data_IF_200925424833
#
_entry.id   IF_200925424833
#
_cell.length_a   1.000
_cell.length_b   1.000
_cell.length_c   1.000
_cell.angle_alpha   90.00
_cell.angle_beta   90.00
_cell.angle_gamma   90.00
#
_symmetry.space_group_name_H-M   'P 1'
#
loop_
_entity.id
_entity.type
_entity.pdbx_description
1 polymer ?
#
# COMPACT_ATOMS: atom_id res chain seq x y z
N UNK A 1 3.51 26.73 7.83
CA UNK A 1 3.31 25.59 6.50
C UNK A 1 3.57 24.26 6.96
N UNK A 2 2.65 23.18 6.90
CA UNK A 2 3.02 22.01 7.63
C UNK A 2 2.60 21.09 6.22
N UNK A 3 3.50 20.34 5.98
CA UNK A 3 3.72 19.49 4.56
C UNK A 3 2.92 18.53 4.90
N UNK A 4 1.67 18.28 4.25
CA UNK A 4 0.89 16.77 4.45
C UNK A 4 1.29 16.37 3.48
N UNK A 5 1.08 14.90 3.98
CA UNK A 5 1.69 14.01 3.18
C UNK A 5 0.37 13.06 2.07
N UNK A 6 0.60 13.84 0.96
CA UNK A 6 -0.58 13.42 -0.26
C UNK A 6 -0.24 11.63 -0.25
N UNK A 7 -1.36 11.24 -0.37
CA UNK A 7 -1.72 9.60 -0.50
C UNK A 7 -0.81 9.28 -1.56
N UNK A 8 -0.34 8.41 -1.95
CA UNK A 8 0.27 7.73 -2.91
C UNK A 8 -0.01 6.27 -3.46
N UNK A 9 1.13 5.90 -4.40
CA UNK A 9 0.75 4.11 -4.87
C UNK A 9 0.93 3.26 -3.53
N UNK A 10 1.22 3.11 -2.24
CA UNK A 10 1.65 2.97 -0.97
C UNK A 10 3.54 2.94 -0.55
N UNK A 11 3.58 2.38 0.17
CA UNK A 11 4.71 2.18 0.46
C UNK A 11 6.04 1.87 -0.28
N UNK A 12 7.06 2.67 -0.48
CA UNK A 12 7.97 2.55 -1.62
C UNK A 12 9.36 2.85 -1.46
N UNK A 13 9.84 2.60 -2.65
CA UNK A 13 12.12 2.67 -2.23
C UNK A 13 12.80 1.67 -2.05
N UNK A 14 13.57 1.95 -1.89
CA UNK A 14 14.65 0.94 -1.73
C UNK A 14 14.72 0.36 0.32
N UNK A 15 14.73 1.96 0.32
CA UNK A 15 15.21 1.41 2.08
C UNK A 15 14.10 1.32 3.01
N UNK A 16 12.66 1.54 2.93
CA UNK A 16 11.54 1.40 3.79
C UNK A 16 11.38 -0.02 3.90
N UNK A 17 10.58 -0.88 2.46
CA UNK A 17 10.27 -1.68 2.46
C UNK A 17 11.34 -3.15 2.54
N UNK A 18 12.06 -2.64 2.58
CA UNK A 18 14.10 -3.38 2.96
C UNK A 18 14.40 -3.44 4.51
N UNK A 19 14.32 -2.45 4.61
CA UNK A 19 14.62 -2.42 6.38
C UNK A 19 13.80 -3.15 7.26
N UNK A 20 12.20 -2.47 6.64
CA UNK A 20 11.28 -2.83 7.78
C UNK A 20 10.64 -4.46 7.78
N UNK A 21 11.19 -5.45 6.07
CA UNK A 21 11.02 -6.76 6.46
C UNK A 21 12.31 -7.26 7.05
N UNK A 22 13.25 -6.78 7.22
CA UNK A 22 15.13 -7.47 7.86
C UNK A 22 14.74 -7.57 9.09
N UNK A 23 14.11 -6.44 9.68
CA UNK A 23 13.89 -6.16 11.27
C UNK A 23 13.11 -6.99 11.14
N UNK A 24 11.74 -7.33 11.04
CA UNK A 24 10.96 -8.42 10.98
C UNK A 24 11.29 -9.80 11.35
N UNK A 25 12.20 -9.66 10.22
CA UNK A 25 12.45 -11.51 10.38
C UNK A 25 13.47 -11.60 11.34
N UNK A 26 14.55 -10.72 11.97
CA UNK A 26 15.66 -10.67 12.68
C UNK A 26 15.23 -10.80 14.16
N UNK A 27 13.87 -10.26 14.32
CA UNK A 27 13.48 -9.51 15.37
C UNK A 27 12.76 -11.05 16.25
N UNK A 28 13.23 -12.53 16.73
CA UNK A 28 13.02 -13.23 17.35
C UNK A 28 11.96 -13.30 18.49
N UNK A 29 12.32 -12.27 19.26
CA UNK A 29 11.07 -12.02 20.66
C UNK A 29 10.65 -11.07 20.46
N UNK A 30 10.53 -10.12 19.65
CA UNK A 30 9.66 -8.43 19.54
C UNK A 30 9.14 -8.39 18.24
N UNK A 31 7.65 -8.67 17.47
CA UNK A 31 7.51 -8.15 16.64
C UNK A 31 6.84 -6.72 16.70
N UNK A 32 7.40 -5.98 16.16
CA UNK A 32 6.76 -4.51 16.37
C UNK A 32 5.32 -4.85 15.61
N UNK A 33 4.25 -4.04 15.98
CA UNK A 33 2.92 -4.01 16.00
C UNK A 33 2.60 -2.65 15.29
N UNK A 34 3.33 -2.00 15.33
CA UNK A 34 3.52 -0.47 14.28
C UNK A 34 3.80 -0.79 12.53
N UNK A 35 4.67 -1.58 12.38
CA UNK A 35 5.63 -2.18 11.86
C UNK A 35 4.78 -3.28 11.04
N UNK A 36 4.23 -3.92 11.64
CA UNK A 36 2.93 -4.73 11.30
C UNK A 36 1.86 -4.34 10.92
N UNK A 37 1.24 -3.41 11.45
CA UNK A 37 0.05 -2.66 11.04
C UNK A 37 0.43 -1.84 9.38
N UNK A 38 1.88 -1.05 9.65
CA UNK A 38 2.17 -0.52 8.54
C UNK A 38 1.95 -1.26 7.22
N UNK A 39 2.80 -2.17 7.44
CA UNK A 39 3.01 -3.52 6.25
C UNK A 39 1.42 -3.63 5.98
N UNK A 40 0.05 -4.40 6.74
CA UNK A 40 -0.69 -5.01 6.65
C UNK A 40 -2.09 -3.65 5.70
N UNK A 41 -2.05 -2.44 6.54
CA UNK A 41 -2.66 -1.21 5.68
C UNK A 41 -2.43 -0.96 4.45
N UNK A 42 -0.64 -0.97 3.99
CA UNK A 42 -0.27 -0.88 3.39
C UNK A 42 -0.87 -1.75 1.85
N UNK A 43 -0.86 -3.26 2.70
CA UNK A 43 -1.34 -4.21 1.21
C UNK A 43 -3.09 -4.18 1.19
N UNK A 44 -3.84 -3.52 1.96
CA UNK A 44 -4.82 -3.49 2.12
C UNK A 44 -5.20 -1.79 1.15
N UNK A 45 -4.56 -1.26 1.20
CA UNK A 45 -4.43 0.07 0.26
C UNK A 45 -4.31 -0.36 -1.19
N UNK A 46 -3.62 -1.01 -1.12
CA UNK A 46 -3.16 -1.63 -2.63
C UNK A 46 -4.15 -2.15 -3.21
N UNK A 47 -4.29 -3.63 -3.09
CA UNK A 47 -5.84 -4.14 -3.11
C UNK A 47 -7.23 -3.44 -3.20
N UNK A 48 -7.03 -2.27 -2.44
CA UNK A 48 -8.65 -1.13 -2.68
C UNK A 48 -8.30 -0.44 -3.52
N UNK A 49 -7.33 -0.23 -4.25
CA UNK A 49 -6.98 0.85 -5.42
C UNK A 49 -7.19 -0.29 -6.89
N UNK A 50 -6.28 -1.31 -6.93
CA UNK A 50 -6.44 -2.43 -7.94
C UNK A 50 -8.21 -2.55 -8.52
N UNK A 51 -8.56 -2.75 -6.99
CA UNK A 51 -10.20 -2.63 -7.24
C UNK A 51 -11.01 -1.82 -7.67
N UNK A 52 -10.42 -0.63 -7.78
CA UNK A 52 -11.28 0.40 -8.06
C UNK A 52 -10.68 0.72 -9.07
N UNK A 53 -9.24 0.53 -9.45
CA UNK A 53 -8.89 0.73 -11.34
C UNK A 53 -9.66 -0.64 -11.94
N UNK A 54 -9.59 -1.37 -11.96
CA UNK A 54 -10.93 -2.69 -12.44
C UNK A 54 -12.50 -2.13 -12.57
N UNK A 55 -13.12 -1.44 -11.49
CA UNK A 55 -14.27 -0.93 -11.59
C UNK A 55 -14.03 0.01 -12.51
N UNK A 56 -13.43 1.36 -12.53
CA UNK A 56 -13.52 2.29 -13.34
C UNK A 56 -13.38 1.85 -14.77
N UNK A 57 -12.45 0.72 -15.03
CA UNK A 57 -12.65 0.37 -16.68
C UNK A 57 -13.76 -0.40 -17.03
N UNK A 58 -14.44 -1.03 -15.85
CA UNK A 58 -15.61 -1.93 -16.51
C UNK A 58 -16.88 -0.42 -16.70
N UNK A 59 -16.54 0.88 -16.07
CA UNK A 59 -17.51 1.70 -16.70
C UNK A 59 -16.96 2.00 -18.03
N UNK A 60 -16.18 2.25 -18.05
CA UNK A 60 -15.51 2.75 -19.16
C UNK A 60 -15.53 2.14 -20.57
N UNK A 61 -15.76 1.07 -19.97
CA UNK A 61 -15.89 0.09 -21.35
C UNK A 61 -17.51 0.06 -22.16
N UNK A 62 -18.12 0.34 -21.01
CA UNK A 62 -19.91 -0.14 -21.13
C UNK A 62 -19.60 1.73 -22.31
N UNK A 63 -19.41 3.11 -21.96
CA UNK A 63 -19.07 3.89 -22.71
C UNK A 63 -18.69 3.52 -24.23
N UNK A 64 -17.67 3.36 -24.44
CA UNK A 64 -16.79 3.02 -25.50
C UNK A 64 -17.81 2.28 -26.72
N UNK A 65 -18.78 1.35 -26.61
CA UNK A 65 -19.51 0.93 -27.36
C UNK A 65 -20.97 1.42 -27.50
N UNK A 66 -21.45 2.33 -26.97
CA UNK A 66 -22.14 3.18 -28.02
C UNK A 66 -21.87 3.95 -28.49
#
# INVERSE_FOLDING_TARGET
NVHILEPREGIGGHCLPKDTKMFLQSSKSIKSKILQAAIEVDQDYRRYREAREIKGIDQNSFLQSI
#
